data_IF_839746298043
#
_entry.id   IF_839746298043
#
_cell.length_a   1.000
_cell.length_b   1.000
_cell.length_c   1.000
_cell.angle_alpha   90.00
_cell.angle_beta   90.00
_cell.angle_gamma   90.00
#
_symmetry.space_group_name_H-M   'P 1'
#
loop_
_entity.id
_entity.type
_entity.pdbx_description
1 polymer ?
#
# COMPACT_ATOMS: atom_id res chain seq x y z
N UNK A 1 -2.15 25.51 34.38
CA UNK A 1 -2.79 24.08 33.60
C UNK A 1 -3.08 24.84 31.81
N UNK A 2 -2.14 24.45 31.18
CA UNK A 2 -2.38 25.13 29.87
C UNK A 2 -2.44 23.54 29.31
N UNK A 3 -4.14 23.75 28.77
CA UNK A 3 -4.54 22.98 27.55
C UNK A 3 -4.10 22.66 26.26
N UNK A 4 -3.14 22.07 25.96
CA UNK A 4 -1.95 21.72 25.00
C UNK A 4 -3.54 20.98 23.67
N UNK A 5 -4.55 21.45 23.54
CA UNK A 5 -5.10 21.09 22.53
C UNK A 5 -4.39 20.98 21.62
N UNK A 6 -4.28 19.70 20.79
CA UNK A 6 -3.82 19.20 19.71
C UNK A 6 -4.73 19.00 18.63
N UNK A 7 -4.80 20.13 17.60
CA UNK A 7 -5.23 20.33 16.78
C UNK A 7 -5.16 18.79 15.26
N UNK A 8 -6.18 18.13 15.35
CA UNK A 8 -6.08 17.51 14.71
C UNK A 8 -6.48 18.38 13.11
N UNK A 9 -5.69 18.84 12.31
CA UNK A 9 -5.53 19.37 11.41
C UNK A 9 -6.57 18.33 10.39
N UNK A 10 -7.76 18.64 9.86
CA UNK A 10 -8.55 18.11 8.94
C UNK A 10 -7.95 18.27 8.04
N UNK A 11 -7.52 17.20 6.88
CA UNK A 11 -6.91 16.52 5.78
C UNK A 11 -8.30 17.33 4.79
N UNK A 12 -7.74 17.97 4.33
CA UNK A 12 -8.36 18.42 3.15
C UNK A 12 -9.15 17.25 2.18
N UNK A 13 -10.24 17.55 1.63
CA UNK A 13 -10.57 16.61 0.99
C UNK A 13 -9.75 16.06 -0.54
N UNK A 14 -8.98 15.15 -0.55
CA UNK A 14 -8.17 14.47 -1.39
C UNK A 14 -9.11 14.41 -2.48
N UNK A 15 -8.43 14.69 -3.83
CA UNK A 15 -8.68 14.63 -5.22
C UNK A 15 -8.67 13.20 -5.84
N UNK A 16 -9.96 12.43 -5.30
CA UNK A 16 -9.95 11.16 -6.00
C UNK A 16 -9.75 11.17 -8.04
N UNK A 17 -8.98 10.51 -8.30
CA UNK A 17 -8.57 11.22 -10.28
C UNK A 17 -9.42 9.50 -10.04
N UNK A 18 -10.26 9.71 -11.50
CA UNK A 18 -10.54 8.05 -12.37
C UNK A 18 -8.94 7.10 -12.41
N UNK A 19 -8.87 5.95 -12.35
CA UNK A 19 -7.94 5.11 -12.34
C UNK A 19 -7.02 5.49 -14.23
N UNK A 20 -8.24 5.84 -15.27
CA UNK A 20 -7.84 5.77 -16.39
C UNK A 20 -7.31 6.91 -16.44
N UNK A 21 -7.38 7.77 -15.97
CA UNK A 21 -6.93 9.43 -16.28
C UNK A 21 -5.90 9.07 -15.42
N UNK A 22 -5.17 8.74 -14.03
CA UNK A 22 -4.12 8.72 -13.39
C UNK A 22 -3.15 7.84 -14.73
N UNK A 23 -3.26 6.65 -15.09
CA UNK A 23 -2.91 5.92 -15.84
C UNK A 23 -1.99 6.47 -17.30
N UNK A 24 -3.07 7.10 -17.41
CA UNK A 24 -2.63 8.42 -18.79
C UNK A 24 -1.55 9.16 -18.71
N UNK A 25 -1.56 9.90 -17.54
CA UNK A 25 0.17 10.30 -16.72
C UNK A 25 0.71 9.67 -17.16
N UNK A 26 1.17 8.67 -16.91
CA UNK A 26 2.34 7.64 -16.84
C UNK A 26 2.82 7.83 -18.56
N UNK A 27 4.02 7.06 -17.82
CA UNK A 27 5.11 6.47 -19.58
C UNK A 27 4.51 5.53 -19.55
N UNK A 28 4.43 4.78 -21.21
CA UNK A 28 3.89 3.21 -21.39
C UNK A 28 4.40 1.93 -20.93
N UNK A 29 5.76 2.24 -20.16
CA UNK A 29 6.19 1.02 -19.68
C UNK A 29 5.82 0.96 -18.02
N UNK A 30 5.76 2.34 -17.70
CA UNK A 30 5.25 2.83 -16.09
C UNK A 30 3.74 1.97 -15.99
N UNK A 31 2.93 2.63 -17.11
CA UNK A 31 1.43 2.27 -17.05
C UNK A 31 1.27 0.71 -17.29
N UNK A 32 1.90 0.44 -17.95
CA UNK A 32 1.81 -1.12 -18.41
C UNK A 32 2.38 -2.09 -17.17
N UNK A 33 3.56 -1.59 -16.27
CA UNK A 33 3.57 -2.01 -15.32
C UNK A 33 2.49 -2.17 -13.88
N UNK A 34 1.51 -0.77 -13.68
CA UNK A 34 1.15 -0.67 -13.01
C UNK A 34 -0.60 -1.12 -13.31
N UNK A 35 -0.56 -1.43 -15.01
CA UNK A 35 -1.58 -1.69 -14.63
C UNK A 35 -1.99 -3.86 -14.65
N UNK A 36 -0.60 -4.12 -14.80
CA UNK A 36 -0.76 -5.22 -14.44
C UNK A 36 -0.91 -5.41 -12.67
N UNK A 37 0.13 -4.82 -12.15
CA UNK A 37 -0.35 -4.84 -10.73
C UNK A 37 -1.31 -4.87 -10.23
N UNK A 38 -2.75 -4.02 -10.57
CA UNK A 38 -3.69 -3.52 -10.70
C UNK A 38 -4.66 -4.46 -11.07
N UNK A 39 -4.14 -5.41 -12.28
CA UNK A 39 -4.87 -6.63 -12.72
C UNK A 39 -4.43 -7.56 -11.71
N UNK A 40 -3.12 -7.85 -11.52
CA UNK A 40 -2.76 -9.34 -9.86
C UNK A 40 -3.57 -8.77 -8.39
N UNK A 41 -3.62 -7.23 -8.05
CA UNK A 41 -4.45 -7.60 -7.12
C UNK A 41 -5.89 -7.94 -7.15
N UNK A 42 -5.94 -7.45 -8.03
CA UNK A 42 -7.36 -7.74 -8.56
C UNK A 42 -8.11 -9.06 -7.96
N UNK A 43 -7.66 -9.74 -8.75
CA UNK A 43 -7.45 -11.52 -9.26
C UNK A 43 -7.15 -12.08 -7.93
N UNK A 44 -5.85 -11.67 -6.74
CA UNK A 44 -6.03 -12.20 -5.83
C UNK A 44 -6.59 -11.58 -4.28
N UNK A 45 -7.42 -10.74 -4.53
CA UNK A 45 -8.36 -10.29 -3.72
C UNK A 45 -9.73 -10.87 -3.89
N UNK A 46 -10.05 -11.23 -5.27
CA UNK A 46 -10.96 -12.20 -5.77
C UNK A 46 -10.93 -13.61 -5.48
N UNK A 47 -9.88 -13.82 -5.40
CA UNK A 47 -9.69 -15.17 -5.33
C UNK A 47 -9.78 -15.89 -3.71
N UNK A 48 -9.24 -14.85 -3.02
CA UNK A 48 -8.99 -14.81 -1.59
C UNK A 48 -10.34 -14.16 -0.50
N UNK A 49 -11.62 -14.03 -1.59
CA UNK A 49 -12.99 -13.57 -0.81
C UNK A 49 -12.59 -12.16 0.08
N UNK A 50 -11.37 -11.31 -0.23
CA UNK A 50 -10.85 -10.23 0.24
C UNK A 50 -11.74 -8.79 -0.24
N UNK A 51 -11.94 -7.81 0.50
CA UNK A 51 -11.72 -6.55 -0.58
C UNK A 51 -10.67 -5.71 0.06
N UNK A 52 -10.40 -4.93 -0.90
CA UNK A 52 -9.32 -3.82 -0.85
C UNK A 52 -8.92 -2.88 -2.45
N UNK A 53 -8.07 -2.00 -1.87
CA UNK A 53 -7.81 -1.30 -2.84
C UNK A 53 -6.15 -0.86 -3.03
N UNK A 54 -5.76 -0.57 -4.01
CA UNK A 54 -4.54 0.29 -4.38
C UNK A 54 -4.57 1.76 -4.24
N UNK A 55 -3.72 2.11 -3.39
CA UNK A 55 -4.15 3.64 -3.53
C UNK A 55 -2.52 4.33 -4.23
N UNK A 56 -2.08 5.25 -5.01
CA UNK A 56 -1.17 5.74 -5.68
C UNK A 56 -1.07 6.51 -4.50
N UNK A 57 0.26 6.89 -3.87
CA UNK A 57 0.07 7.75 -3.40
C UNK A 57 1.97 9.00 -3.76
N UNK A 58 2.36 10.37 -2.78
CA UNK A 58 3.53 10.57 -3.02
C UNK A 58 3.36 11.68 -4.37
N UNK A 59 4.53 11.95 -4.62
CA UNK A 59 4.83 13.30 -5.50
C UNK A 59 4.51 12.93 -7.32
N UNK A 60 3.73 11.31 -7.64
CA UNK A 60 3.85 10.81 -8.52
C UNK A 60 2.87 11.93 -9.26
N UNK A 61 1.81 12.29 -8.76
CA UNK A 61 0.76 13.69 -9.69
C UNK A 61 1.13 14.32 -9.58
N UNK A 62 1.98 15.01 -8.61
CA UNK A 62 2.17 16.41 -8.43
C UNK A 62 3.92 16.90 -9.01
N UNK A 63 5.15 16.03 -9.36
CA UNK A 63 6.30 16.36 -9.45
C UNK A 63 6.59 15.90 -10.76
N UNK A 64 7.25 17.24 -11.46
CA UNK A 64 7.90 16.69 -12.82
C UNK A 64 8.68 15.21 -13.47
N UNK A 65 9.03 14.77 -14.13
CA UNK A 65 10.35 13.90 -14.25
C UNK A 65 11.69 14.31 -14.17
N UNK A 66 12.52 13.20 -14.03
CA UNK A 66 12.47 12.43 -13.59
C UNK A 66 12.30 12.03 -12.09
N UNK A 67 11.72 10.40 -12.27
CA UNK A 67 11.08 10.03 -10.83
C UNK A 67 11.81 8.49 -10.19
N UNK A 68 12.05 8.13 -8.73
CA UNK A 68 13.06 7.28 -8.62
C UNK A 68 11.93 6.00 -8.84
N UNK A 69 10.61 6.27 -8.12
CA UNK A 69 9.89 5.21 -7.89
C UNK A 69 8.58 5.23 -7.93
N UNK A 70 7.47 4.63 -7.56
CA UNK A 70 5.96 4.88 -7.92
C UNK A 70 5.47 4.12 -6.31
N UNK A 71 4.97 5.02 -5.67
CA UNK A 71 4.64 4.91 -3.92
C UNK A 71 2.85 4.45 -4.06
N UNK A 72 2.73 3.07 -3.65
CA UNK A 72 1.55 2.31 -4.07
C UNK A 72 0.89 1.82 -2.47
N UNK A 73 0.14 2.41 -1.59
CA UNK A 73 -0.87 2.11 -0.67
C UNK A 73 -1.38 0.87 -0.78
N UNK A 74 -1.30 -0.24 -0.89
CA UNK A 74 -2.22 -1.62 -0.46
C UNK A 74 -3.12 -1.26 0.99
N UNK A 75 -4.23 -1.17 0.55
CA UNK A 75 -5.04 -1.13 1.56
C UNK A 75 -5.90 -2.41 1.32
N UNK A 76 -6.55 -3.02 2.35
CA UNK A 76 -7.28 -4.30 2.34
C UNK A 76 -7.89 -4.23 3.73
N UNK A 77 -9.29 -4.28 3.33
CA UNK A 77 -10.36 -3.84 4.37
C UNK A 77 -10.32 -5.42 5.54
N UNK A 78 -9.89 -4.99 6.44
CA UNK A 78 -10.44 -5.54 7.20
C UNK A 78 -11.69 -6.72 7.80
N UNK A 79 -11.20 -7.68 8.21
CA UNK A 79 -12.51 -8.32 8.45
C UNK A 79 -12.94 -8.87 10.30
N UNK A 80 -13.76 -9.40 10.69
CA UNK A 80 -14.21 -9.52 11.75
C UNK A 80 -13.12 -10.75 12.08
N UNK A 81 -13.11 -11.86 11.35
CA UNK A 81 -12.39 -12.66 11.46
C UNK A 81 -10.67 -12.85 11.59
N UNK A 82 -10.31 -11.83 10.83
CA UNK A 82 -8.84 -11.40 10.84
C UNK A 82 -8.51 -11.16 12.16
N UNK A 83 -7.39 -11.22 12.79
CA UNK A 83 -6.95 -11.53 14.21
C UNK A 83 -6.79 -10.26 14.43
N UNK A 84 -6.70 -10.19 15.81
CA UNK A 84 -6.53 -8.79 16.14
C UNK A 84 -5.34 -8.38 16.85
N UNK A 85 -4.52 -7.33 17.80
CA UNK A 85 -3.09 -6.94 17.89
C UNK A 85 -3.98 -7.58 19.39
N UNK A 86 -3.01 -8.58 20.13
CA UNK A 86 -3.43 -8.95 21.53
C UNK A 86 -2.45 -8.03 22.28
N UNK A 87 -3.23 -7.73 23.91
CA UNK A 87 -2.79 -7.02 24.68
C UNK A 87 -1.14 -6.99 25.16
N UNK A 88 -0.64 -7.93 24.68
CA UNK A 88 0.81 -8.84 25.31
C UNK A 88 1.48 -8.42 24.01
N UNK A 89 1.18 -8.99 22.94
CA UNK A 89 1.79 -8.75 21.67
C UNK A 89 2.49 -6.93 21.26
N UNK A 90 3.66 -7.04 20.79
CA UNK A 90 4.40 -5.58 20.50
C UNK A 90 4.23 -5.08 19.43
N UNK A 91 4.55 -3.93 18.73
CA UNK A 91 4.37 -3.57 17.73
C UNK A 91 4.94 -4.20 16.78
N UNK A 92 5.95 -4.14 17.26
CA UNK A 92 6.96 -5.24 16.23
C UNK A 92 6.70 -6.55 15.36
N UNK A 93 5.76 -7.85 16.96
CA UNK A 93 5.34 -8.74 16.28
C UNK A 93 3.78 -8.71 15.40
N UNK A 94 3.30 -8.08 15.85
CA UNK A 94 1.88 -7.56 14.73
C UNK A 94 2.14 -6.76 13.75
N UNK A 95 3.10 -5.91 13.08
CA UNK A 95 3.64 -5.98 12.09
C UNK A 95 4.25 -6.24 11.48
N UNK A 96 5.23 -7.76 11.86
CA UNK A 96 5.68 -8.45 11.20
C UNK A 96 4.66 -9.82 11.02
N UNK A 97 3.97 -10.20 11.36
CA UNK A 97 2.68 -11.33 11.58
C UNK A 97 1.78 -10.71 9.98
N UNK A 98 1.22 -9.17 10.29
CA UNK A 98 0.63 -8.37 8.95
C UNK A 98 1.38 -8.65 7.64
N UNK A 99 2.82 -8.25 8.15
CA UNK A 99 3.73 -7.88 6.84
C UNK A 99 3.98 -9.43 6.15
N UNK A 100 3.84 -10.42 6.52
CA UNK A 100 4.07 -11.92 6.22
C UNK A 100 2.48 -11.94 5.25
N UNK A 101 1.39 -11.31 5.55
CA UNK A 101 0.08 -11.39 5.18
C UNK A 101 0.42 -10.97 3.89
N UNK A 102 0.80 -9.51 3.79
CA UNK A 102 0.85 -8.73 2.71
C UNK A 102 2.03 -9.52 1.62
N UNK A 103 3.04 -9.25 2.15
CA UNK A 103 4.01 -10.43 1.56
C UNK A 103 3.28 -11.79 0.36
N UNK A 104 2.56 -12.43 1.25
CA UNK A 104 1.64 -13.65 0.28
C UNK A 104 1.08 -13.18 -0.48
N UNK A 105 0.38 -11.97 -0.08
CA UNK A 105 -0.97 -11.43 -1.12
C UNK A 105 0.63 -10.93 -2.59
N UNK A 106 1.39 -10.40 -2.17
CA UNK A 106 2.43 -9.67 -3.08
C UNK A 106 2.94 -10.76 -4.02
N UNK A 107 2.96 -11.77 -3.61
CA UNK A 107 4.13 -13.04 -4.01
C UNK A 107 3.11 -13.70 -5.26
N UNK A 108 1.87 -13.85 -4.53
CA UNK A 108 0.65 -14.44 -5.61
C UNK A 108 0.65 -13.79 -6.64
N UNK A 109 1.01 -12.31 -6.66
CA UNK A 109 1.07 -11.54 -7.61
C UNK A 109 2.00 -11.74 -9.08
N UNK A 110 3.30 -11.85 -8.13
CA UNK A 110 4.42 -12.44 -9.54
C UNK A 110 4.48 -13.19 -9.87
N UNK A 111 3.28 -14.24 -9.32
CA UNK A 111 3.20 -15.91 -10.33
C UNK A 111 2.62 -15.36 -11.48
N UNK A 112 1.38 -14.59 -11.38
CA UNK A 112 0.43 -14.15 -12.86
C UNK A 112 0.60 -13.15 -13.02
N UNK A 113 1.60 -12.29 -12.76
CA UNK A 113 2.12 -10.57 -13.91
C UNK A 113 3.06 -10.94 -13.57
N UNK A 114 3.61 -10.03 -14.84
CA UNK A 114 5.25 -9.88 -15.47
C UNK A 114 5.99 -9.34 -14.89
N UNK A 115 6.08 -9.37 -13.23
CA UNK A 115 6.29 -8.21 -12.26
C UNK A 115 6.96 -9.27 -11.12
N UNK A 116 8.42 -9.07 -10.75
CA UNK A 116 9.01 -10.10 -9.94
C UNK A 116 9.35 -8.49 -8.66
N UNK A 117 9.95 -9.72 -7.93
CA UNK A 117 9.97 -8.60 -6.38
C UNK A 117 11.52 -8.38 -6.62
N UNK A 118 11.81 -6.75 -6.43
CA UNK A 118 13.22 -6.61 -6.35
C UNK A 118 14.28 -6.84 -4.76
N UNK A 119 13.23 -6.18 -3.89
CA UNK A 119 13.77 -5.90 -2.61
C UNK A 119 12.31 -5.88 -1.41
N UNK A 120 12.88 -6.68 -0.49
CA UNK A 120 11.72 -6.14 0.83
C UNK A 120 12.87 -5.99 2.18
N UNK A 121 11.80 -5.27 2.34
CA UNK A 121 12.39 -4.37 3.66
C UNK A 121 11.27 -5.12 4.78
N UNK A 122 12.03 -6.08 5.63
CA UNK A 122 11.03 -6.66 6.81
C UNK A 122 10.86 -4.96 8.12
N UNK A 123 9.65 -5.66 8.40
CA UNK A 123 9.13 -4.23 9.85
C UNK A 123 10.45 -4.25 10.92
N UNK A 124 10.73 -2.97 11.37
CA UNK A 124 11.91 -3.57 12.18
C UNK A 124 11.57 -1.97 13.40
N UNK A 125 12.38 -2.42 14.39
CA UNK A 125 12.42 -1.53 15.85
C UNK A 125 13.35 -0.12 15.27
N UNK A 126 12.82 1.23 15.70
CA UNK A 126 13.83 2.53 15.99
C UNK A 126 14.87 1.74 16.54
N UNK A 127 15.90 1.93 16.25
CA UNK A 127 17.18 1.32 16.89
C UNK A 127 17.69 2.67 17.73
N UNK A 128 17.29 3.78 17.69
CA UNK A 128 17.43 4.74 18.23
C UNK A 128 16.81 4.42 19.90
N UNK A 129 15.52 4.03 20.11
CA UNK A 129 14.65 4.06 21.37
C UNK A 129 15.10 2.64 22.02
N UNK A 130 15.22 1.68 21.22
CA UNK A 130 15.64 0.56 21.09
C UNK A 130 14.37 -0.69 21.94
N UNK A 131 12.66 0.07 21.49
CA UNK A 131 11.88 -0.61 21.70
C UNK A 131 10.95 -0.71 20.83
N UNK A 132 10.37 -2.60 21.40
CA UNK A 132 9.94 -2.72 20.15
C UNK A 132 8.25 -2.72 20.03
N UNK A 133 7.91 -1.28 20.69
CA UNK A 133 6.83 -0.82 20.00
C UNK A 133 6.77 0.60 19.77
N UNK A 134 7.81 0.74 19.50
CA UNK A 134 8.70 1.80 18.22
C UNK A 134 9.01 1.36 16.74
N UNK A 135 8.70 1.61 16.12
CA UNK A 135 8.78 1.01 14.79
C UNK A 135 9.87 1.68 13.85
N UNK A 136 10.68 1.77 13.35
CA UNK A 136 11.44 2.61 11.78
C UNK A 136 10.65 2.48 10.87
N UNK A 137 10.05 1.11 10.75
CA UNK A 137 9.29 0.98 9.64
C UNK A 137 8.31 -0.21 9.63
N UNK A 138 6.91 0.13 9.26
CA UNK A 138 6.27 -1.46 9.11
C UNK A 138 6.75 -2.62 8.32
N UNK A 139 7.80 -2.21 7.08
CA UNK A 139 7.90 -2.99 6.07
C UNK A 139 7.59 -2.72 4.66
N UNK A 140 8.16 -3.07 4.13
CA UNK A 140 7.92 -2.62 2.36
C UNK A 140 8.47 -3.67 1.45
N UNK A 141 7.65 -3.57 0.25
CA UNK A 141 7.77 -4.23 -0.94
C UNK A 141 8.06 -3.84 -2.04
N UNK A 142 9.49 -3.93 -2.76
CA UNK A 142 9.29 -3.08 -3.88
C UNK A 142 9.04 -4.11 -5.23
N UNK A 143 8.23 -3.72 -5.98
CA UNK A 143 8.27 -4.85 -7.58
C UNK A 143 9.17 -3.50 -8.91
N UNK A 144 9.37 -4.73 -9.54
CA UNK A 144 10.18 -4.10 -10.98
C UNK A 144 9.19 -5.05 -12.02
N UNK A 145 9.39 -4.60 -13.43
CA UNK A 145 9.25 -5.63 -14.50
C UNK A 145 10.16 -6.56 -14.50
N UNK A 146 9.78 -8.19 -15.00
CA UNK A 146 10.81 -9.14 -14.83
C UNK A 146 11.85 -8.42 -16.66
N UNK A 147 11.43 -7.54 -17.12
CA UNK A 147 12.44 -6.78 -18.13
C UNK A 147 13.31 -5.90 -17.76
N UNK A 148 12.96 -5.25 -16.13
CA UNK A 148 13.49 -4.34 -15.62
C UNK A 148 13.44 -3.02 -16.04
N UNK A 149 12.32 -2.37 -17.00
CA UNK A 149 11.85 -1.05 -17.74
C UNK A 149 10.71 -0.66 -16.54
N UNK A 150 10.53 0.02 -16.77
CA UNK A 150 10.00 0.92 -16.12
C UNK A 150 10.28 1.52 -14.88
N UNK A 151 9.67 2.39 -13.92
CA UNK A 151 9.80 2.74 -12.56
C UNK A 151 9.82 1.73 -11.82
N UNK A 152 10.50 1.22 -10.20
CA UNK A 152 10.47 0.30 -9.49
C UNK A 152 8.86 0.83 -8.45
N UNK A 153 7.71 -0.20 -8.39
CA UNK A 153 6.61 0.13 -7.27
C UNK A 153 7.04 -0.35 -6.00
N UNK A 154 7.00 0.83 -5.06
CA UNK A 154 7.00 0.51 -3.93
C UNK A 154 5.71 0.44 -3.14
N UNK A 155 5.59 -0.57 -2.57
CA UNK A 155 3.98 -1.05 -2.08
C UNK A 155 4.26 -1.01 -0.54
N UNK A 156 3.37 -0.16 0.12
CA UNK A 156 3.87 -0.18 1.73
C UNK A 156 1.62 -0.26 1.88
N UNK A 157 1.94 -0.90 3.33
CA UNK A 157 0.89 -1.18 4.35
C UNK A 157 0.09 0.18 4.55
N UNK A 158 -1.55 0.13 4.32
CA UNK A 158 -1.91 0.76 5.31
C UNK A 158 -2.19 0.42 6.74
N UNK A 159 -1.57 1.06 7.57
CA UNK A 159 -1.87 0.68 8.69
C UNK A 159 -3.04 1.64 9.98
N UNK A 160 -3.18 2.53 8.71
CA UNK A 160 -3.89 3.40 9.94
C UNK A 160 -5.44 3.18 9.95
N UNK A 161 -5.66 3.05 8.91
CA UNK A 161 -7.90 2.67 8.93
C UNK A 161 -8.15 3.18 8.09
N UNK A 162 -7.83 4.54 7.85
CA UNK A 162 -8.26 6.09 7.30
C UNK A 162 -8.78 5.67 6.22
N UNK A 163 -8.38 4.59 5.24
CA UNK A 163 -8.71 4.72 3.43
C UNK A 163 -9.70 3.44 3.56
N UNK A 164 -10.29 2.73 5.02
CA UNK A 164 -10.96 1.56 4.94
C UNK A 164 -12.81 1.93 4.39
N UNK A 165 -12.81 3.16 5.21
CA UNK A 165 -14.24 3.64 4.64
C UNK A 165 -14.72 4.30 3.20
N UNK A 166 -13.39 4.74 2.48
CA UNK A 166 -13.90 4.75 0.92
C UNK A 166 -13.51 3.41 0.35
N UNK A 167 -13.22 2.09 0.75
CA UNK A 167 -13.64 0.67 -0.15
C UNK A 167 -14.90 0.75 0.57
N UNK A 168 -15.15 0.58 1.69
CA UNK A 168 -16.47 0.40 1.65
C UNK A 168 -17.95 0.49 0.58
N UNK A 169 -17.80 1.99 0.12
CA UNK A 169 -18.55 2.80 -0.69
C UNK A 169 -18.57 2.18 -1.72
N UNK A 170 -17.67 1.20 -2.42
CA UNK A 170 -17.49 0.58 -3.88
C UNK A 170 -17.95 -0.18 -4.02
N UNK A 171 -18.65 -0.41 -5.76
CA UNK A 171 -19.31 -1.68 -6.49
C UNK A 171 -18.64 -2.53 -6.36
N UNK A 172 -17.37 -3.05 -5.98
CA UNK A 172 -17.01 -3.84 -6.39
C UNK A 172 -15.52 -4.32 -5.48
N UNK A 173 -14.90 -5.71 -5.18
CA UNK A 173 -13.68 -5.88 -4.21
C UNK A 173 -12.38 -5.22 -4.04
N UNK A 174 -12.30 -5.27 -5.74
CA UNK A 174 -11.21 -4.31 -5.09
C UNK A 174 -11.36 -2.52 -6.38
N UNK A 175 -10.36 -1.50 -6.06
CA UNK A 175 -10.53 -0.40 -6.37
C UNK A 175 -8.93 0.27 -6.66
N UNK A 176 -8.83 0.99 -7.38
CA UNK A 176 -7.56 2.10 -7.81
C UNK A 176 -8.10 3.15 -7.05
N UNK A 177 -7.74 4.11 -6.19
CA UNK A 177 -7.56 5.07 -5.47
C UNK A 177 -6.59 5.85 -5.91
N UNK A 178 -6.39 7.21 -6.76
CA UNK A 178 -5.23 8.01 -7.03
C UNK A 178 -5.77 9.30 -6.25
N UNK A 179 -4.51 9.81 -5.59
CA UNK A 179 -5.01 10.58 -4.40
C UNK A 179 -3.80 11.60 -5.10
N UNK A 180 -4.17 13.19 -5.20
CA UNK A 180 -3.30 14.33 -5.77
C UNK A 180 -3.50 15.63 -4.55
#
# INVERSE_FOLDING_TARGET
>A
MTDTGIEIKQLEPKHEVPKEEFLHTLKPEDRDNISQLIKGFEAAMTDRDLNGALMVVGGIMNKLQPRKDIDILLIRQRREKDPQKLPFETQLDWATMDFRRFSNIVTSITVSANLRISSRIEPSIDEEFENPNILKSDGTITLISNSGRGLPMELIRDTTGNVEQQISKQKGRFCVIAEV
#
